data_IF_128438602979
#
_entry.id   IF_128438602979
#
_cell.length_a   1.000
_cell.length_b   1.000
_cell.length_c   1.000
_cell.angle_alpha   90.00
_cell.angle_beta   90.00
_cell.angle_gamma   90.00
#
_symmetry.space_group_name_H-M   'P 1'
#
loop_
_entity.id
_entity.type
_entity.pdbx_description
1 polymer ?
#
# COMPACT_ATOMS: atom_id res chain seq x y z
N UNK A 1 -0.21 9.20 11.33
CA UNK A 1 -1.50 8.71 12.01
C UNK A 1 -2.61 9.85 11.49
N UNK A 2 -4.18 9.75 11.36
CA UNK A 2 -4.48 10.87 11.54
C UNK A 2 -5.35 11.00 12.89
N UNK A 3 -5.42 12.54 13.32
CA UNK A 3 -5.84 13.00 14.56
C UNK A 3 -6.81 13.75 14.60
N UNK A 4 -8.22 13.70 14.58
CA UNK A 4 -8.54 14.62 14.47
C UNK A 4 -8.94 15.09 12.80
N UNK A 5 -8.56 16.81 12.60
CA UNK A 5 -8.67 17.30 11.54
C UNK A 5 -7.32 17.23 11.07
N UNK A 6 -6.23 16.80 11.78
CA UNK A 6 -4.83 17.21 11.45
C UNK A 6 -3.76 15.52 11.66
N UNK A 7 -2.60 15.54 11.66
CA UNK A 7 -1.84 14.45 11.97
C UNK A 7 -1.20 14.19 12.88
N UNK A 8 -1.12 13.05 13.45
CA UNK A 8 0.18 13.27 14.57
C UNK A 8 1.13 11.73 14.41
N UNK A 9 2.58 12.35 14.43
CA UNK A 9 3.60 11.40 14.15
C UNK A 9 3.34 10.43 15.56
N UNK A 10 3.90 9.05 14.96
CA UNK A 10 3.81 8.32 16.29
C UNK A 10 4.90 7.36 16.07
N UNK A 11 6.17 7.65 17.11
CA UNK A 11 7.66 6.81 16.88
C UNK A 11 7.78 6.11 18.37
N UNK A 12 7.70 4.95 18.23
CA UNK A 12 7.87 4.33 19.77
C UNK A 12 6.92 4.53 20.46
N UNK A 13 7.66 5.35 21.57
CA UNK A 13 6.58 5.79 22.98
C UNK A 13 6.49 7.59 22.66
N UNK A 14 6.91 8.08 21.75
CA UNK A 14 6.44 9.32 21.12
C UNK A 14 5.37 9.53 20.45
N UNK A 15 4.80 11.20 20.69
CA UNK A 15 3.40 11.21 20.20
C UNK A 15 3.70 12.89 19.99
N UNK A 16 3.49 13.23 19.15
CA UNK A 16 3.41 14.52 18.52
C UNK A 16 2.13 14.94 17.89
N UNK A 17 2.02 16.35 17.57
CA UNK A 17 0.80 16.59 16.55
C UNK A 17 1.58 17.12 15.51
N UNK A 18 1.31 17.01 14.25
CA UNK A 18 2.08 17.36 12.85
C UNK A 18 1.18 18.45 12.51
N UNK A 19 1.69 19.32 12.34
CA UNK A 19 1.39 20.83 11.20
C UNK A 19 1.47 20.73 10.08
N UNK A 20 0.78 21.06 8.88
CA UNK A 20 1.54 21.40 7.95
C UNK A 20 2.42 22.31 7.50
N UNK A 21 3.65 22.22 6.91
CA UNK A 21 4.22 23.38 7.07
C UNK A 21 4.68 23.88 5.22
N UNK A 22 5.08 22.88 4.46
CA UNK A 22 4.80 23.44 3.45
C UNK A 22 4.99 22.17 2.23
N UNK A 23 3.81 22.00 1.08
CA UNK A 23 4.00 20.99 -0.03
C UNK A 23 3.69 19.37 0.83
N UNK A 24 4.43 18.04 0.37
CA UNK A 24 4.68 17.33 1.74
C UNK A 24 5.15 17.22 2.97
N UNK A 25 5.44 18.68 3.56
CA UNK A 25 6.48 18.71 5.14
C UNK A 25 5.98 19.21 6.09
N UNK A 26 5.61 18.51 6.92
CA UNK A 26 5.38 18.73 8.09
C UNK A 26 5.47 18.75 9.10
N UNK A 27 5.60 19.93 10.33
CA UNK A 27 6.55 19.86 11.20
C UNK A 27 6.00 19.74 12.81
N UNK A 28 6.78 19.08 13.62
CA UNK A 28 6.02 19.47 14.91
C UNK A 28 6.10 20.34 15.54
N UNK A 29 5.03 21.30 16.51
CA UNK A 29 4.86 22.30 17.19
C UNK A 29 5.74 22.25 18.00
N UNK A 30 6.69 23.69 17.91
CA UNK A 30 7.56 24.16 19.43
C UNK A 30 6.40 24.07 20.38
N UNK A 31 7.52 23.19 21.38
CA UNK A 31 7.04 22.43 22.18
C UNK A 31 7.95 21.91 23.17
N UNK A 32 8.90 22.96 24.42
CA UNK A 32 9.81 22.16 24.92
C UNK A 32 10.12 21.18 25.73
N UNK A 33 8.62 20.66 25.98
CA UNK A 33 8.40 19.46 26.42
C UNK A 33 8.56 18.13 25.83
N UNK A 34 8.83 18.78 24.06
CA UNK A 34 8.15 17.56 23.06
C UNK A 34 10.09 17.48 22.60
N UNK A 35 10.93 16.13 22.68
CA UNK A 35 11.75 15.74 22.32
C UNK A 35 12.02 16.19 20.24
N UNK A 36 10.72 16.33 19.65
CA UNK A 36 10.79 15.86 18.42
C UNK A 36 10.04 17.42 18.25
N UNK A 37 10.37 18.77 18.68
CA UNK A 37 9.77 19.79 18.47
C UNK A 37 10.82 20.72 17.50
N UNK A 38 9.97 21.32 16.19
CA UNK A 38 10.45 21.80 15.11
C UNK A 38 11.27 20.73 14.18
N UNK A 39 10.61 19.41 14.60
CA UNK A 39 11.71 18.70 13.26
C UNK A 39 10.40 18.27 12.31
N UNK A 40 10.92 18.68 11.08
CA UNK A 40 9.96 17.88 9.94
C UNK A 40 10.18 16.87 9.51
N UNK A 41 8.96 16.69 8.70
CA UNK A 41 8.34 15.30 8.73
C UNK A 41 8.16 15.48 7.25
N UNK A 42 9.13 15.11 6.56
CA UNK A 42 8.67 14.55 4.73
C UNK A 42 7.89 13.54 4.43
N UNK A 43 6.80 13.73 3.20
CA UNK A 43 6.08 12.61 2.76
C UNK A 43 6.38 12.18 1.74
N UNK A 44 7.03 11.05 1.25
CA UNK A 44 7.74 10.69 -0.10
C UNK A 44 6.59 9.91 -1.11
N UNK A 45 6.08 10.68 -2.03
CA UNK A 45 5.21 10.15 -3.16
C UNK A 45 5.44 8.91 -3.97
N UNK A 46 5.11 7.73 -4.20
CA UNK A 46 5.85 6.97 -5.31
C UNK A 46 4.89 7.80 -6.87
N UNK A 47 5.54 7.06 -7.87
CA UNK A 47 5.13 6.64 -9.52
C UNK A 47 3.77 6.56 -9.09
N UNK A 48 3.01 6.09 -8.63
CA UNK A 48 1.63 5.46 -8.28
C UNK A 48 0.56 6.70 -7.71
N UNK A 49 1.47 7.23 -7.16
CA UNK A 49 0.44 8.60 -6.32
C UNK A 49 0.23 8.57 -4.74
N UNK A 50 1.01 7.00 -3.94
CA UNK A 50 1.02 6.73 -2.89
C UNK A 50 1.80 7.00 -2.06
N UNK A 51 1.78 7.47 -0.69
CA UNK A 51 2.73 7.67 0.24
C UNK A 51 3.54 6.41 0.44
N UNK A 52 4.52 6.22 0.07
CA UNK A 52 6.16 5.27 -0.16
C UNK A 52 6.63 5.50 1.41
N UNK A 53 7.05 6.22 1.46
CA UNK A 53 8.17 6.62 2.74
C UNK A 53 7.96 7.81 3.31
N UNK A 54 8.12 8.09 4.28
CA UNK A 54 8.99 9.59 5.36
C UNK A 54 9.78 9.22 5.90
N UNK A 55 10.57 10.92 5.37
CA UNK A 55 11.85 11.22 5.96
C UNK A 55 11.65 12.57 7.50
N UNK A 56 13.07 12.54 8.20
CA UNK A 56 13.12 13.04 9.36
C UNK A 56 13.98 12.92 10.02
N UNK A 57 14.52 14.25 10.12
CA UNK A 57 16.28 14.73 11.05
C UNK A 57 16.04 14.21 12.38
N UNK A 58 16.16 12.63 12.91
CA UNK A 58 16.16 12.15 14.24
C UNK A 58 17.66 12.58 14.91
N UNK A 59 18.81 12.57 13.96
CA UNK A 59 20.03 12.83 14.37
C UNK A 59 20.32 14.10 13.87
N UNK A 60 21.30 14.99 14.52
CA UNK A 60 22.22 16.00 14.22
C UNK A 60 23.07 15.70 13.07
N UNK A 61 23.85 16.47 11.79
CA UNK A 61 24.51 16.20 11.06
C UNK A 61 24.91 15.12 10.05
N UNK A 62 23.46 14.57 10.08
CA UNK A 62 23.37 13.08 8.83
C UNK A 62 22.29 13.32 8.12
N UNK A 63 22.31 12.45 7.31
CA UNK A 63 21.46 12.70 6.56
C UNK A 63 19.54 12.24 7.00
N UNK A 64 18.21 13.03 6.62
CA UNK A 64 17.39 12.14 7.60
C UNK A 64 16.93 10.73 6.95
N UNK A 65 16.72 10.22 7.69
CA UNK A 65 16.67 8.79 8.30
C UNK A 65 15.00 8.39 7.50
N UNK A 66 15.08 7.88 6.43
CA UNK A 66 14.33 7.51 5.31
C UNK A 66 13.44 5.68 5.94
N UNK A 67 12.19 6.38 6.66
CA UNK A 67 11.26 5.20 6.75
C UNK A 67 10.27 4.87 5.74
N UNK A 68 10.84 3.74 5.02
CA UNK A 68 9.90 3.04 4.03
C UNK A 68 8.53 2.08 4.37
N UNK A 69 7.51 2.30 3.88
CA UNK A 69 6.19 2.04 4.34
C UNK A 69 6.29 0.40 3.91
N UNK A 70 5.58 -0.41 4.92
CA UNK A 70 5.72 -1.75 4.78
C UNK A 70 4.56 -1.97 4.36
N UNK A 71 3.94 -3.18 3.43
CA UNK A 71 2.66 -3.65 3.63
C UNK A 71 1.82 -3.81 4.63
N UNK A 72 0.52 -3.48 4.59
CA UNK A 72 -0.58 -3.68 5.72
C UNK A 72 -0.65 -4.88 6.05
N UNK A 73 -0.83 -5.42 6.99
CA UNK A 73 -1.24 -6.69 7.68
C UNK A 73 -2.64 -6.68 6.64
N UNK A 74 -3.09 -7.67 6.54
CA UNK A 74 -4.35 -7.87 5.67
C UNK A 74 -5.16 -9.00 6.38
N UNK A 75 -6.04 -8.83 7.00
CA UNK A 75 -7.08 -9.94 7.74
C UNK A 75 -6.89 -10.97 6.94
N UNK A 76 -7.29 -12.75 7.01
CA UNK A 76 -7.62 -13.26 6.61
C UNK A 76 -9.22 -13.49 5.33
N UNK A 77 -10.12 -12.70 6.73
CA UNK A 77 -11.24 -13.41 6.17
C UNK A 77 -11.48 -11.85 5.07
N UNK A 78 -10.66 -10.74 4.85
CA UNK A 78 -10.60 -10.22 3.80
C UNK A 78 -10.11 -10.60 2.37
N UNK A 79 -9.09 -10.98 2.33
CA UNK A 79 -7.99 -11.89 1.28
C UNK A 79 -9.04 -12.57 0.72
N UNK A 80 -9.83 -13.92 1.57
CA UNK A 80 -10.37 -14.97 0.93
C UNK A 80 -11.85 -14.51 -0.19
N UNK A 81 -12.56 -14.11 -0.12
CA UNK A 81 -13.29 -13.81 -1.19
C UNK A 81 -12.94 -13.06 -2.40
N UNK A 82 -11.49 -12.75 -2.49
CA UNK A 82 -10.76 -12.19 -3.66
C UNK A 82 -10.18 -13.99 -4.60
N UNK A 83 -10.01 -15.06 -3.34
CA UNK A 83 -9.74 -15.97 -4.32
C UNK A 83 -10.64 -16.98 -5.11
N UNK A 84 -10.33 -17.51 -5.92
CA UNK A 84 -10.88 -17.91 -7.34
C UNK A 84 -10.50 -17.75 -8.80
N UNK A 85 -11.21 -18.45 -9.40
CA UNK A 85 -10.88 -17.99 -11.10
C UNK A 85 -11.26 -17.06 -11.32
N UNK A 86 -10.62 -16.34 -12.77
CA UNK A 86 -10.83 -14.76 -13.46
C UNK A 86 -10.11 -15.59 -14.38
N UNK A 87 -11.24 -14.93 -16.05
CA UNK A 87 -10.94 -15.73 -17.23
C UNK A 87 -11.25 -14.29 -18.19
N UNK A 88 -10.44 -14.62 -18.81
CA UNK A 88 -9.89 -13.82 -20.08
C UNK A 88 -9.33 -13.88 -21.49
N UNK A 89 -10.24 -14.01 -22.70
CA UNK A 89 -9.83 -14.38 -23.97
C UNK A 89 -9.82 -16.15 -24.09
N UNK A 90 -9.97 -16.84 -23.11
CA UNK A 90 -10.04 -18.52 -22.90
C UNK A 90 -8.76 -18.94 -22.08
N UNK A 91 -7.73 -17.48 -21.44
CA UNK A 91 -7.26 -17.77 -20.57
C UNK A 91 -7.98 -17.89 -19.38
N UNK A 92 -7.15 -18.48 -18.26
CA UNK A 92 -7.94 -18.50 -16.97
C UNK A 92 -6.64 -18.33 -16.03
N UNK A 93 -6.60 -17.33 -15.26
CA UNK A 93 -5.64 -16.64 -13.77
C UNK A 93 -6.58 -17.43 -12.82
N UNK A 94 -5.77 -18.10 -12.08
CA UNK A 94 -6.23 -18.27 -10.90
C UNK A 94 -5.44 -17.60 -9.30
N UNK A 95 -6.22 -17.11 -8.36
CA UNK A 95 -6.08 -16.53 -7.12
C UNK A 95 -6.38 -17.19 -6.18
N UNK A 96 -5.17 -17.79 -5.53
CA UNK A 96 -5.08 -18.71 -4.47
C UNK A 96 -4.81 -18.05 -3.08
N UNK A 97 -4.80 -18.23 -1.69
CA UNK A 97 -4.31 -17.93 -0.42
C UNK A 97 -3.33 -18.87 0.22
N UNK A 98 -2.44 -18.98 -0.01
CA UNK A 98 -1.50 -19.42 0.38
C UNK A 98 -0.65 -19.42 2.02
N UNK A 99 -0.30 -20.55 2.78
CA UNK A 99 0.37 -20.11 4.33
C UNK A 99 -0.48 -19.09 4.93
N UNK A 100 -0.86 -18.26 5.94
CA UNK A 100 -1.57 -17.95 6.96
C UNK A 100 -2.57 -16.24 5.44
N UNK A 101 -1.56 -15.77 4.98
CA UNK A 101 -1.79 -14.50 4.38
C UNK A 101 -1.69 -14.33 3.07
N UNK A 102 -0.80 -15.06 2.37
CA UNK A 102 -0.02 -15.29 1.36
C UNK A 102 -1.32 -14.73 0.02
N UNK A 103 -1.37 -13.94 -0.59
CA UNK A 103 -2.09 -13.71 -1.89
C UNK A 103 -1.59 -13.97 -2.86
N UNK A 104 -2.22 -15.43 -3.96
CA UNK A 104 -1.33 -15.59 -5.35
C UNK A 104 -1.82 -15.38 -6.47
N UNK A 105 -1.03 -15.25 -6.92
CA UNK A 105 -1.55 -15.23 -9.11
C UNK A 105 -1.14 -16.30 -9.72
N UNK A 106 -1.76 -16.89 -10.21
CA UNK A 106 -1.18 -18.21 -11.45
C UNK A 106 -1.86 -17.93 -12.85
N UNK A 107 -0.85 -17.26 -13.76
CA UNK A 107 -1.31 -17.76 -15.19
C UNK A 107 -0.54 -18.89 -15.70
N UNK A 108 -1.77 -19.50 -16.60
CA UNK A 108 -0.62 -20.91 -17.37
C UNK A 108 0.31 -20.05 -18.14
N UNK A 109 1.88 -20.54 -18.09
CA UNK A 109 2.73 -20.28 -19.06
C UNK A 109 3.68 -19.37 -18.70
N UNK A 110 2.91 -18.36 -17.08
CA UNK A 110 3.75 -17.57 -16.43
C UNK A 110 4.35 -18.26 -15.12
N UNK A 111 5.65 -17.46 -14.25
CA UNK A 111 5.89 -17.67 -12.90
C UNK A 111 4.26 -17.45 -12.17
N UNK A 112 4.94 -18.18 -10.59
CA UNK A 112 3.79 -17.47 -10.15
C UNK A 112 3.90 -16.34 -9.43
N UNK A 113 2.94 -15.48 -8.87
CA UNK A 113 3.37 -14.19 -8.30
C UNK A 113 2.64 -13.75 -7.04
N UNK A 114 3.53 -13.64 -6.00
CA UNK A 114 2.41 -13.16 -4.77
C UNK A 114 2.79 -11.82 -5.05
N UNK A 115 0.96 -11.81 -4.65
CA UNK A 115 0.43 -10.43 -4.62
C UNK A 115 0.60 -9.79 -2.92
N UNK A 116 1.40 -8.62 -3.10
CA UNK A 116 1.49 -7.64 -2.13
C UNK A 116 0.42 -6.40 -1.82
N UNK A 117 -0.30 -5.86 -0.03
CA UNK A 117 -0.96 -5.57 -0.80
C UNK A 117 -0.92 -4.10 -0.27
N UNK A 118 -1.26 -2.92 -1.59
CA UNK A 118 -1.10 -1.89 -1.53
C UNK A 118 -1.96 -1.10 -0.82
N UNK A 119 -3.08 -0.59 -1.74
CA UNK A 119 -4.40 0.07 -1.10
C UNK A 119 -5.84 -0.23 -1.73
N UNK A 120 -6.33 -0.12 -0.81
CA UNK A 120 -8.11 -1.29 -0.66
C UNK A 120 -8.01 -2.48 -1.17
N UNK A 121 -8.62 -3.00 -2.11
CA UNK A 121 -8.28 -4.11 -2.97
C UNK A 121 -7.02 -4.10 -4.40
N UNK A 122 -6.05 -3.45 -4.23
CA UNK A 122 -5.23 -3.51 -4.88
C UNK A 122 -3.69 -4.19 -4.34
N UNK A 123 -3.14 -4.77 -5.05
CA UNK A 123 -2.22 -5.96 -4.84
C UNK A 123 -1.03 -5.32 -5.89
N UNK A 124 0.44 -5.20 -5.61
CA UNK A 124 1.63 -5.33 -6.65
C UNK A 124 1.87 -6.25 -6.95
N UNK A 125 2.42 -7.16 -7.67
CA UNK A 125 2.84 -8.06 -7.99
C UNK A 125 4.38 -8.38 -7.67
N UNK A 126 4.56 -9.26 -6.47
CA UNK A 126 5.93 -8.61 -6.25
C UNK A 126 7.44 -9.08 -7.49
N UNK A 127 7.83 -8.81 -6.97
CA UNK A 127 9.21 -8.37 -7.99
C UNK A 127 9.25 -7.85 -9.29
N UNK A 128 7.40 -7.67 -9.37
CA UNK A 128 7.28 -7.12 -11.22
C UNK A 128 6.93 -5.50 -10.85
N UNK A 129 8.11 -4.84 -10.89
CA UNK A 129 7.69 -2.80 -10.82
C UNK A 129 6.63 -2.18 -12.03
N UNK A 130 5.84 -2.17 -12.29
CA UNK A 130 4.46 -1.23 -13.17
C UNK A 130 3.54 -2.70 -13.10
N UNK A 131 3.77 -3.72 -12.31
CA UNK A 131 2.62 -4.41 -12.46
C UNK A 131 1.74 -4.49 -10.78
N UNK A 132 -0.11 -4.02 -11.33
CA UNK A 132 -0.48 -4.87 -10.08
C UNK A 132 -1.83 -4.95 -10.84
N UNK A 133 -2.39 -5.60 -9.37
CA UNK A 133 -4.17 -6.53 -10.08
C UNK A 133 -4.98 -5.49 -8.59
N UNK A 134 -6.38 -5.01 -9.21
CA UNK A 134 -7.31 -4.64 -8.62
C UNK A 134 -8.11 -5.52 -8.32
N UNK A 135 -8.84 -5.88 -7.65
CA UNK A 135 -10.42 -6.69 -7.01
C UNK A 135 -11.32 -5.93 -7.32
N UNK A 136 -12.54 -5.92 -8.18
CA UNK A 136 -13.59 -5.17 -8.26
C UNK A 136 -14.64 -5.86 -7.87
N UNK A 137 -15.37 -5.30 -6.49
CA UNK A 137 -16.90 -5.66 -6.23
C UNK A 137 -17.82 -4.64 -6.60
N UNK A 138 -19.15 -5.68 -7.09
CA UNK A 138 -20.11 -5.25 -7.11
C UNK A 138 -20.70 -4.64 -5.96
N UNK A 139 -22.03 -3.70 -6.22
CA UNK A 139 -23.09 -3.18 -5.13
C UNK A 139 -23.46 -3.73 -3.99
N UNK A 140 -23.33 -5.52 -4.62
CA UNK A 140 -23.38 -6.45 -2.77
C UNK A 140 -22.12 -6.60 -1.91
N UNK A 141 -20.81 -6.12 -2.62
CA UNK A 141 -19.61 -6.39 -1.96
C UNK A 141 -18.93 -7.59 -2.44
N UNK A 142 -19.44 -8.79 -3.27
CA UNK A 142 -19.27 -9.75 -4.35
C UNK A 142 -18.02 -9.41 -5.28
N UNK A 143 -16.87 -10.11 -5.04
CA UNK A 143 -15.86 -9.47 -5.96
C UNK A 143 -16.44 -10.78 -7.09
N UNK A 144 -16.29 -9.21 -8.38
CA UNK A 144 -16.80 -9.54 -9.42
C UNK A 144 -15.65 -10.06 -11.42
N UNK A 145 -14.44 -9.17 -10.82
CA UNK A 145 -13.51 -8.67 -11.50
C UNK A 145 -12.14 -8.77 -10.79
N UNK A 146 -11.07 -8.99 -11.38
CA UNK A 146 -9.68 -8.78 -11.80
C UNK A 146 -8.93 -7.99 -12.60
N UNK A 147 -8.74 -6.98 -12.37
CA UNK A 147 -8.09 -6.16 -13.14
C UNK A 147 -6.77 -5.92 -13.16
N UNK A 148 -6.12 -6.34 -14.54
CA UNK A 148 -4.49 -6.52 -13.80
C UNK A 148 -4.25 -4.93 -14.81
N UNK A 149 -3.47 -4.62 -14.45
CA UNK A 149 -2.33 -3.09 -14.89
C UNK A 149 -1.30 -3.17 -14.90
N UNK A 150 -0.77 -3.54 -16.19
CA UNK A 150 0.79 -3.73 -17.01
C UNK A 150 1.38 -2.07 -17.45
N UNK A 151 2.33 -2.26 -17.56
CA UNK A 151 3.14 -1.24 -18.31
C UNK A 151 2.22 -1.25 -19.91
N UNK A 152 1.73 0.09 -19.87
CA UNK A 152 0.72 0.22 -21.25
C UNK A 152 -0.27 -0.25 -21.56
N UNK A 153 -0.89 -1.51 -20.91
CA UNK A 153 -2.09 -2.13 -20.84
C UNK A 153 -3.08 -2.40 -19.56
N UNK A 154 -4.47 -2.77 -19.81
CA UNK A 154 -5.23 -2.89 -18.72
C UNK A 154 -5.81 -3.72 -18.92
N UNK A 155 -5.89 -4.97 -18.34
CA UNK A 155 -6.80 -6.30 -18.80
C UNK A 155 -7.87 -6.46 -18.19
N UNK A 156 -8.93 -6.80 -17.98
CA UNK A 156 -10.38 -6.62 -17.27
C UNK A 156 -10.29 -8.41 -17.38
N UNK A 157 -10.03 -9.14 -16.00
CA UNK A 157 -10.78 -10.39 -16.13
C UNK A 157 -11.91 -10.76 -15.12
N UNK A 158 -13.07 -11.47 -15.76
CA UNK A 158 -14.10 -11.37 -15.30
C UNK A 158 -14.00 -12.51 -14.09
N UNK A 159 -14.72 -13.27 -12.97
CA UNK A 159 -14.47 -13.83 -12.02
C UNK A 159 -15.68 -15.29 -12.82
N UNK A 160 -14.71 -16.37 -12.85
CA UNK A 160 -15.85 -17.35 -13.34
C UNK A 160 -17.05 -17.72 -12.07
#
# INVERSE_FOLDING_TARGET
EPDGGGLKLSLNLLKSPLRHFHYDVFEVPENPLDPLEKAKVMFITDLKGDISSVAMPLQPDVKDIVFTRVPEKVERSLLEPLAGQYTLGGITATVSIEGENTVVLVIPGQPKYALVPRRGATFDLKGLSGFSIEFRKDASGKVTEAVMYQPDTTLVMKRK
#
